data_IF_434202247453
#
_entry.id   IF_434202247453
#
_cell.length_a   1.000
_cell.length_b   1.000
_cell.length_c   1.000
_cell.angle_alpha   90.00
_cell.angle_beta   90.00
_cell.angle_gamma   90.00
#
_symmetry.space_group_name_H-M   'P 1'
#
loop_
_entity.id
_entity.type
_entity.pdbx_description
1 polymer ?
#
# COMPACT_ATOMS: atom_id res chain seq x y z
N UNK A 1 0.38 -21.73 -7.09
CA UNK A 1 0.69 -19.98 -6.79
C UNK A 1 0.31 -19.17 -7.67
N UNK A 2 -0.51 -18.21 -8.02
CA UNK A 2 -0.83 -17.45 -9.12
C UNK A 2 -0.10 -16.02 -8.68
N UNK A 3 0.68 -15.48 -9.94
CA UNK A 3 2.09 -14.93 -9.93
C UNK A 3 0.90 -13.32 -10.46
N UNK A 4 1.36 -12.61 -9.36
CA UNK A 4 0.16 -11.37 -9.67
C UNK A 4 1.73 -10.17 -10.10
N UNK A 5 2.61 -9.79 -9.63
CA UNK A 5 3.73 -8.87 -10.13
C UNK A 5 4.69 -9.95 -10.41
N UNK A 6 5.31 -9.65 -11.94
CA UNK A 6 6.42 -10.52 -12.22
C UNK A 6 7.50 -9.04 -12.70
N UNK A 7 8.88 -8.99 -12.21
CA UNK A 7 9.89 -7.56 -12.01
C UNK A 7 10.59 -8.63 -12.99
N UNK A 8 11.25 -7.88 -14.07
CA UNK A 8 12.79 -8.30 -14.57
C UNK A 8 13.75 -7.43 -15.22
N UNK A 9 14.84 -7.64 -14.64
CA UNK A 9 15.90 -6.43 -15.00
C UNK A 9 15.66 -4.77 -14.57
N UNK A 10 14.64 -4.89 -13.75
CA UNK A 10 14.47 -3.32 -13.14
C UNK A 10 15.43 -2.53 -12.65
N UNK A 11 15.82 -1.80 -13.18
CA UNK A 11 16.62 -0.41 -13.40
C UNK A 11 16.03 1.31 -12.90
N UNK A 12 16.22 1.57 -11.87
CA UNK A 12 15.45 3.27 -11.77
C UNK A 12 16.59 3.83 -11.57
N UNK A 13 16.62 4.93 -12.13
CA UNK A 13 17.61 6.13 -11.70
C UNK A 13 17.12 7.47 -11.81
N UNK A 14 17.55 8.32 -11.11
CA UNK A 14 17.44 9.78 -10.75
C UNK A 14 18.62 10.51 -11.17
N UNK A 15 18.84 10.88 -12.46
CA UNK A 15 19.86 11.95 -13.19
C UNK A 15 20.74 10.35 -13.41
N UNK A 16 22.14 11.26 -12.22
CA UNK A 16 23.00 9.45 -12.59
C UNK A 16 23.11 8.63 -11.38
N UNK A 17 22.19 8.85 -10.11
CA UNK A 17 22.22 7.88 -9.35
C UNK A 17 21.14 6.54 -9.52
N UNK A 18 21.69 5.34 -9.67
CA UNK A 18 21.58 4.13 -9.48
C UNK A 18 20.56 4.24 -7.94
N UNK A 19 18.86 3.79 -7.87
CA UNK A 19 18.31 3.45 -6.77
C UNK A 19 17.93 2.21 -6.64
N UNK A 20 17.17 1.82 -8.12
CA UNK A 20 17.06 0.28 -7.98
C UNK A 20 17.85 -0.45 -9.23
N UNK A 21 17.93 -1.83 -8.93
CA UNK A 21 18.95 -2.33 -9.71
C UNK A 21 18.42 -4.03 -9.29
N UNK A 22 17.47 -4.70 -9.98
CA UNK A 22 16.87 -5.37 -9.82
C UNK A 22 16.72 -6.91 -10.85
N UNK A 23 16.99 -7.44 -10.81
CA UNK A 23 17.37 -8.70 -11.43
C UNK A 23 15.71 -9.63 -11.58
N UNK A 24 15.79 -9.87 -10.58
CA UNK A 24 14.03 -10.45 -10.49
C UNK A 24 13.12 -10.38 -9.33
N UNK A 25 11.85 -9.87 -9.41
CA UNK A 25 11.05 -10.01 -8.38
C UNK A 25 9.81 -11.25 -8.50
N UNK A 26 9.54 -11.40 -7.96
CA UNK A 26 8.07 -12.16 -8.07
C UNK A 26 7.24 -12.18 -7.06
N UNK A 27 5.70 -11.83 -6.71
CA UNK A 27 4.63 -11.37 -6.53
C UNK A 27 3.85 -11.86 -6.62
N UNK A 28 3.19 -13.33 -5.73
CA UNK A 28 2.01 -14.01 -5.54
C UNK A 28 0.87 -13.60 -4.98
N UNK A 29 -0.60 -13.18 -5.90
CA UNK A 29 -1.70 -12.86 -5.63
C UNK A 29 -2.08 -13.39 -3.97
N UNK A 30 -2.75 -12.65 -3.16
CA UNK A 30 -3.46 -13.11 -1.92
C UNK A 30 -2.24 -13.77 -0.32
N UNK A 31 -0.88 -13.02 -0.78
CA UNK A 31 -0.27 -12.84 0.16
C UNK A 31 0.24 -11.80 0.62
N UNK A 32 0.92 -11.56 2.00
CA UNK A 32 1.56 -10.63 2.26
C UNK A 32 2.78 -10.32 2.18
N UNK A 33 3.66 -9.55 1.79
CA UNK A 33 5.47 -9.01 1.78
C UNK A 33 5.44 -8.18 2.56
N UNK A 34 6.39 -8.79 3.22
CA UNK A 34 7.39 -7.25 4.26
C UNK A 34 8.56 -6.89 3.60
N UNK A 35 8.53 -5.76 3.02
CA UNK A 35 9.84 -5.34 2.33
C UNK A 35 10.84 -4.57 3.36
N UNK A 36 11.92 -5.01 3.75
CA UNK A 36 12.91 -4.73 4.93
C UNK A 36 14.35 -3.89 3.68
N UNK A 37 14.75 -3.42 4.65
CA UNK A 37 15.91 -2.38 4.35
C UNK A 37 15.88 -0.98 4.99
N UNK A 38 17.52 -1.08 4.96
CA UNK A 38 17.60 1.02 5.16
C UNK A 38 17.02 1.69 4.74
N UNK A 39 17.10 2.82 4.96
CA UNK A 39 16.82 4.05 4.73
C UNK A 39 17.85 4.60 3.52
N UNK A 40 16.86 4.95 2.52
CA UNK A 40 17.46 4.79 1.34
C UNK A 40 17.72 3.41 0.36
N UNK A 41 17.40 2.58 0.87
CA UNK A 41 17.35 0.85 0.16
C UNK A 41 16.90 0.93 -1.19
N UNK A 42 15.89 1.90 -1.60
CA UNK A 42 14.97 1.93 -2.58
C UNK A 42 13.16 1.71 -2.23
N UNK A 43 13.08 1.35 -1.48
CA UNK A 43 11.75 0.68 -0.53
C UNK A 43 10.58 1.86 -1.06
N UNK A 44 10.50 2.76 -0.69
CA UNK A 44 9.69 3.57 -1.54
C UNK A 44 9.46 4.01 -2.79
N UNK A 45 10.83 3.94 -3.67
CA UNK A 45 10.76 3.99 -5.27
C UNK A 45 9.99 2.61 -5.65
N UNK A 46 10.43 1.18 -5.18
CA UNK A 46 9.95 0.51 -5.46
C UNK A 46 8.28 -0.25 -5.56
N UNK A 47 7.86 0.49 -4.31
CA UNK A 47 6.21 0.64 -3.74
C UNK A 47 5.81 1.64 -5.07
N UNK A 48 6.17 2.90 -5.10
CA UNK A 48 5.65 3.76 -6.59
C UNK A 48 5.74 2.93 -7.99
N UNK A 49 6.78 2.06 -8.14
CA UNK A 49 6.99 0.94 -9.56
C UNK A 49 5.60 0.72 -9.20
N UNK A 50 5.36 -0.45 -8.24
CA UNK A 50 4.44 -1.50 -7.91
C UNK A 50 2.89 -0.43 -8.07
N UNK A 51 2.83 0.45 -7.49
CA UNK A 51 1.59 1.30 -7.65
C UNK A 51 1.27 1.85 -9.16
N UNK A 52 2.35 1.59 -9.75
CA UNK A 52 2.05 2.35 -11.24
C UNK A 52 2.18 3.31 -11.36
N UNK A 53 2.95 4.17 -10.36
CA UNK A 53 2.76 5.71 -10.56
C UNK A 53 4.29 6.27 -11.10
N UNK A 54 5.76 5.26 -11.18
CA UNK A 54 6.73 5.85 -11.74
C UNK A 54 7.26 4.65 -12.64
N UNK A 55 7.71 4.75 -14.12
CA UNK A 55 7.97 3.63 -14.45
C UNK A 55 9.04 3.38 -14.17
N UNK A 56 9.93 2.16 -13.79
CA UNK A 56 11.13 1.85 -14.32
C UNK A 56 12.55 2.61 -15.39
N UNK A 57 13.56 2.98 -15.08
CA UNK A 57 14.14 3.34 -16.71
C UNK A 57 14.47 2.66 -17.38
N UNK A 58 14.79 1.40 -17.05
CA UNK A 58 14.88 -0.06 -17.93
C UNK A 58 13.84 -1.67 -17.19
N UNK A 59 13.96 -2.20 -17.80
CA UNK A 59 13.42 -3.23 -17.45
C UNK A 59 12.26 -3.71 -17.78
N UNK A 60 11.07 -4.70 -17.07
CA UNK A 60 9.90 -5.04 -17.75
C UNK A 60 9.13 -5.30 -16.42
N UNK A 61 7.68 -4.73 -16.45
CA UNK A 61 7.02 -5.60 -15.27
C UNK A 61 5.77 -6.02 -15.97
N UNK A 62 5.56 -7.52 -15.63
CA UNK A 62 4.01 -7.88 -15.70
C UNK A 62 3.40 -8.02 -14.31
N UNK A 63 1.92 -7.62 -14.98
CA UNK A 63 1.04 -7.30 -13.70
C UNK A 63 -0.31 -8.93 -14.44
N UNK A 64 -0.50 -9.43 -13.78
CA UNK A 64 -1.42 -10.90 -13.88
C UNK A 64 -1.19 -11.03 -14.82
N UNK A 65 0.02 -11.24 -15.83
CA UNK A 65 0.45 -11.92 -16.65
C UNK A 65 0.68 -11.61 -17.63
N UNK A 66 0.02 -10.38 -18.03
CA UNK A 66 0.65 -9.25 -18.97
C UNK A 66 1.42 -8.73 -18.86
N UNK A 67 2.49 -8.10 -19.96
CA UNK A 67 3.44 -6.68 -19.75
C UNK A 67 2.37 -5.14 -19.28
N UNK A 68 3.18 -4.52 -18.35
CA UNK A 68 2.90 -3.26 -18.51
C UNK A 68 3.39 -2.13 -19.30
N UNK A 69 2.06 -1.93 -19.88
CA UNK A 69 2.07 -0.68 -20.75
C UNK A 69 2.18 0.71 -20.20
N UNK A 70 3.56 1.72 -20.19
CA UNK A 70 3.33 2.54 -19.07
C UNK A 70 2.55 3.90 -19.97
N UNK A 71 2.02 3.85 -21.26
CA UNK A 71 1.82 4.90 -21.73
C UNK A 71 0.34 5.35 -21.18
N UNK A 72 -0.45 6.50 -21.24
CA UNK A 72 -1.22 6.70 -20.45
C UNK A 72 -2.60 6.34 -21.25
N UNK A 73 -3.59 5.59 -19.88
CA UNK A 73 -4.28 5.43 -20.34
C UNK A 73 -4.74 3.50 -19.95
N UNK A 74 -3.23 2.88 -20.42
CA UNK A 74 -3.09 1.40 -20.49
C UNK A 74 -2.95 1.61 -18.85
N UNK A 75 -1.97 2.01 -17.88
CA UNK A 75 -2.05 2.49 -16.60
C UNK A 75 -2.86 2.49 -15.15
N UNK A 76 -3.54 3.19 -16.02
CA UNK A 76 -5.20 3.64 -15.05
C UNK A 76 -5.88 2.75 -14.84
N UNK A 77 -5.99 1.19 -15.67
CA UNK A 77 -6.82 0.28 -15.42
C UNK A 77 -6.37 0.00 -14.24
N UNK A 78 -4.49 -0.58 -14.21
CA UNK A 78 -3.83 -1.12 -12.94
C UNK A 78 -4.08 -0.47 -11.60
N UNK A 79 -3.69 0.86 -11.94
CA UNK A 79 -3.94 1.75 -10.51
C UNK A 79 -5.12 1.84 -10.04
N UNK A 80 -6.22 1.51 -10.60
CA UNK A 80 -7.42 1.02 -9.81
C UNK A 80 -7.50 -0.06 -9.19
N UNK A 81 -6.73 -0.69 -9.07
CA UNK A 81 -6.52 -1.90 -8.48
C UNK A 81 -5.63 -1.96 -7.14
N UNK A 82 -4.41 -0.92 -7.26
CA UNK A 82 -3.61 -1.18 -6.30
C UNK A 82 -3.90 0.34 -5.67
N UNK A 83 -3.90 0.16 -4.40
CA UNK A 83 -3.63 1.49 -3.17
C UNK A 83 -2.49 1.59 -2.98
N UNK A 84 -1.76 2.75 -2.63
CA UNK A 84 -0.96 3.08 -2.01
C UNK A 84 -1.10 3.91 -0.82
N UNK A 85 -0.47 3.32 0.11
CA UNK A 85 -0.73 4.21 1.51
C UNK A 85 0.67 4.73 2.12
N UNK A 86 0.83 6.09 1.84
CA UNK A 86 2.56 6.79 2.34
C UNK A 86 2.45 6.17 3.71
N UNK A 87 3.61 6.76 4.35
CA UNK A 87 4.02 6.58 5.81
C UNK A 87 3.38 7.79 6.49
N UNK A 88 3.89 9.00 5.53
CA UNK A 88 3.21 10.18 6.26
C UNK A 88 1.23 10.45 5.55
N UNK A 89 0.53 10.14 6.15
CA UNK A 89 -1.01 10.43 5.26
C UNK A 89 -1.38 11.79 5.40
N UNK A 90 -1.57 12.56 4.15
CA UNK A 90 -2.09 13.47 3.60
C UNK A 90 -3.95 13.04 3.65
N UNK A 91 -4.78 13.67 5.46
CA UNK A 91 -6.08 13.74 4.98
C UNK A 91 -6.65 15.59 4.57
N UNK A 92 -7.30 15.02 3.39
CA UNK A 92 -8.06 16.85 2.91
C UNK A 92 -8.97 17.34 4.18
N UNK A 93 -9.01 18.39 3.90
CA UNK A 93 -9.72 19.51 4.70
C UNK A 93 -11.53 19.17 4.35
N UNK A 94 -11.89 18.73 5.69
CA UNK A 94 -13.51 18.28 5.57
C UNK A 94 -13.30 17.43 7.05
N UNK A 95 -14.44 16.41 6.65
CA UNK A 95 -15.18 15.27 7.49
C UNK A 95 -13.89 14.27 7.61
N UNK A 96 -14.08 13.10 8.51
CA UNK A 96 -13.42 11.69 8.73
C UNK A 96 -14.10 10.91 7.40
N UNK A 97 -15.64 11.30 7.58
CA UNK A 97 -16.19 10.73 6.53
C UNK A 97 -15.84 11.17 4.84
N UNK A 98 -15.77 12.74 4.60
CA UNK A 98 -15.54 12.65 3.51
C UNK A 98 -14.16 12.41 2.85
N UNK A 99 -12.73 12.08 4.03
CA UNK A 99 -11.93 11.73 3.63
C UNK A 99 -11.87 9.83 3.26
N UNK A 100 -12.86 9.14 3.84
CA UNK A 100 -12.69 7.69 3.30
C UNK A 100 -13.41 8.10 2.05
N UNK A 101 -14.36 8.27 2.03
CA UNK A 101 -15.19 8.64 0.66
C UNK A 101 -14.97 9.19 -0.31
N UNK A 102 -13.73 9.78 -0.52
CA UNK A 102 -12.94 10.40 -1.66
C UNK A 102 -12.61 9.22 -2.34
N UNK A 103 -12.15 8.21 -2.37
CA UNK A 103 -11.88 7.13 -3.75
C UNK A 103 -12.72 6.64 -4.08
N UNK A 104 -14.35 6.53 -3.15
CA UNK A 104 -15.58 5.72 -3.66
C UNK A 104 -15.92 6.78 -5.01
N UNK A 105 -16.23 8.27 -4.26
CA UNK A 105 -16.75 9.62 -5.32
C UNK A 105 -15.98 9.10 -6.44
N UNK A 106 -14.58 9.37 -6.72
CA UNK A 106 -13.95 9.12 -7.69
C UNK A 106 -14.18 8.31 -8.43
N UNK A 107 -14.45 7.14 -7.84
CA UNK A 107 -15.21 5.54 -8.50
C UNK A 107 -16.50 5.84 -9.09
N UNK A 108 -17.39 6.34 -8.81
CA UNK A 108 -18.66 6.64 -8.77
C UNK A 108 -19.51 6.40 -8.21
N UNK A 109 -19.21 5.57 -7.15
CA UNK A 109 -20.28 4.71 -6.28
C UNK A 109 -21.52 5.77 -5.73
N UNK A 110 -22.70 4.80 -5.22
CA UNK A 110 -23.69 5.96 -5.22
C UNK A 110 -23.90 6.68 -3.66
N UNK A 111 -24.13 7.62 -3.38
CA UNK A 111 -24.23 7.94 -1.90
C UNK A 111 -24.63 7.33 -0.79
N UNK A 112 -25.56 6.38 -0.80
CA UNK A 112 -26.11 5.24 0.06
C UNK A 112 -25.14 4.21 0.32
N UNK A 113 -24.91 3.90 -0.98
CA UNK A 113 -23.85 2.73 -0.30
C UNK A 113 -22.20 3.35 -0.31
N UNK A 114 -22.05 4.28 -0.71
CA UNK A 114 -20.65 5.15 0.12
C UNK A 114 -20.54 4.97 1.74
N UNK A 115 -22.00 5.29 2.23
CA UNK A 115 -22.23 5.90 3.88
C UNK A 115 -22.02 4.38 4.55
N UNK A 116 -22.33 3.16 3.49
CA UNK A 116 -22.63 1.76 4.71
C UNK A 116 -20.40 1.54 4.11
N UNK A 117 -20.45 1.79 3.53
CA UNK A 117 -18.50 1.54 3.25
C UNK A 117 -17.83 2.01 3.92
N UNK A 118 -18.61 3.36 4.29
CA UNK A 118 -17.50 4.09 4.88
C UNK A 118 -17.65 3.74 6.40
N UNK A 119 -18.57 3.85 6.79
CA UNK A 119 -19.01 3.15 8.35
C UNK A 119 -18.38 2.06 8.51
N UNK A 120 -18.46 0.89 7.46
CA UNK A 120 -18.04 -0.27 7.64
C UNK A 120 -16.34 -0.24 8.02
N UNK A 121 -14.98 0.77 6.93
CA UNK A 121 -13.98 0.83 7.18
C UNK A 121 -13.53 1.44 8.44
N UNK A 122 -14.03 2.35 8.56
CA UNK A 122 -14.13 3.22 9.90
C UNK A 122 -14.28 1.98 11.13
N UNK A 123 -14.89 1.03 11.26
CA UNK A 123 -15.38 0.36 12.65
C UNK A 123 -13.90 -0.61 12.25
N UNK A 124 -13.76 -1.06 11.17
CA UNK A 124 -12.76 -2.39 11.15
C UNK A 124 -11.30 -1.33 11.64
N UNK A 125 -11.22 -0.26 11.34
CA UNK A 125 -9.55 -0.11 12.27
C UNK A 125 -10.11 1.02 13.55
N UNK A 126 -11.03 0.58 14.37
CA UNK A 126 -11.32 1.01 15.59
C UNK A 126 -12.07 2.62 15.45
N UNK A 127 -12.75 3.12 14.63
CA UNK A 127 -12.80 4.49 14.47
C UNK A 127 -14.49 4.54 14.13
N UNK A 128 -15.35 3.78 14.87
CA UNK A 128 -16.90 3.70 14.69
C UNK A 128 -17.09 5.47 15.11
N UNK A 129 -18.17 5.57 14.37
CA UNK A 129 -18.70 6.91 15.31
C UNK A 129 -18.00 7.79 14.72
N UNK A 130 -16.75 8.09 14.51
CA UNK A 130 -15.79 9.71 14.13
C UNK A 130 -16.24 10.29 12.70
N UNK A 131 -17.14 9.26 11.93
CA UNK A 131 -17.80 9.72 10.67
C UNK A 131 -17.67 11.52 10.44
N UNK A 132 -18.04 12.25 11.70
CA UNK A 132 -18.67 13.36 11.57
C UNK A 132 -17.11 14.30 12.05
N UNK A 133 -15.93 13.92 12.83
CA UNK A 133 -15.06 14.37 12.88
C UNK A 133 -14.54 14.97 12.11
N UNK A 134 -13.80 16.48 12.56
CA UNK A 134 -13.45 17.23 11.31
C UNK A 134 -11.64 16.14 11.47
N UNK A 135 -11.04 16.61 10.15
CA UNK A 135 -9.90 15.53 9.77
C UNK A 135 -8.63 16.46 11.00
N UNK A 136 -8.59 17.65 11.09
CA UNK A 136 -7.24 18.84 12.03
C UNK A 136 -7.69 18.12 13.25
N UNK A 137 -8.70 17.53 13.60
CA UNK A 137 -8.65 17.50 14.51
C UNK A 137 -8.37 16.13 15.30
N UNK A 138 -7.68 15.29 14.64
CA UNK A 138 -7.30 13.95 14.99
C UNK A 138 -5.98 14.16 15.20
N UNK A 139 -5.55 13.04 15.84
CA UNK A 139 -4.58 12.78 17.03
C UNK A 139 -3.65 12.50 15.29
N UNK A 140 -2.32 11.89 15.88
CA UNK A 140 -1.46 10.92 14.29
C UNK A 140 -1.59 9.77 14.72
N UNK A 141 -2.35 8.83 15.39
CA UNK A 141 -2.80 7.65 15.56
C UNK A 141 -3.75 7.29 14.79
N UNK A 142 -4.87 8.51 14.91
CA UNK A 142 -6.19 8.44 14.51
C UNK A 142 -6.04 9.19 12.86
N UNK A 143 -5.49 9.79 12.46
CA UNK A 143 -5.26 10.12 11.35
C UNK A 143 -4.53 8.92 10.25
N UNK A 144 -3.46 8.42 11.01
CA UNK A 144 -2.85 6.96 10.18
C UNK A 144 -4.31 5.97 10.03
N UNK A 145 -5.08 5.76 11.47
CA UNK A 145 -6.03 4.88 11.09
C UNK A 145 -7.37 5.07 9.89
N UNK A 146 -7.66 6.96 9.74
CA UNK A 146 -8.34 6.85 8.52
C UNK A 146 -8.01 7.10 7.52
N UNK A 147 -6.76 6.95 7.23
CA UNK A 147 -5.63 6.83 5.85
C UNK A 147 -6.42 5.22 5.56
N UNK A 148 -5.98 4.70 6.17
CA UNK A 148 -6.27 3.17 6.41
C UNK A 148 -7.65 2.70 5.88
N UNK A 149 -8.62 3.34 6.84
CA UNK A 149 -9.84 2.83 6.50
C UNK A 149 -10.42 3.81 5.10
N UNK A 150 -9.75 4.73 4.55
CA UNK A 150 -9.65 5.55 3.29
C UNK A 150 -8.85 4.20 1.79
N UNK A 151 -7.75 4.09 2.29
CA UNK A 151 -7.26 2.85 1.26
C UNK A 151 -8.47 1.19 1.53
N UNK A 152 -8.52 1.15 2.48
CA UNK A 152 -9.74 -0.19 2.84
C UNK A 152 -11.06 -0.30 1.82
N UNK A 153 -11.30 1.19 2.09
CA UNK A 153 -13.16 1.07 1.67
C UNK A 153 -12.59 0.99 0.14
N UNK A 154 -11.82 1.36 -0.83
CA UNK A 154 -11.55 1.03 -1.98
C UNK A 154 -11.57 -0.86 -2.50
N UNK A 155 -11.62 -1.33 -1.59
CA UNK A 155 -10.97 -2.96 -1.64
C UNK A 155 -10.15 -3.12 -2.69
N UNK A 156 -9.09 -2.85 -2.50
CA UNK A 156 -7.83 -2.90 -3.53
C UNK A 156 -7.54 -4.40 -3.56
N UNK A 157 -6.74 -4.67 -5.32
CA UNK A 157 -6.82 -6.47 -5.32
C UNK A 157 -4.98 -5.98 -4.53
N UNK A 158 -4.13 -4.73 -4.83
CA UNK A 158 -3.24 -4.84 -3.96
C UNK A 158 -3.41 -3.77 -2.79
N UNK A 159 -2.65 -3.25 -1.83
CA UNK A 159 -2.34 -2.52 -0.88
C UNK A 159 -1.07 -2.72 -0.54
N UNK A 160 -0.64 -1.63 -0.74
CA UNK A 160 1.13 -1.06 -0.90
C UNK A 160 1.07 -0.19 0.70
N UNK A 161 1.75 -0.22 1.53
CA UNK A 161 1.61 0.48 2.38
C UNK A 161 3.40 0.54 2.89
N UNK A 162 4.01 2.18 2.49
CA UNK A 162 5.28 2.48 3.26
C UNK A 162 5.16 2.82 4.55
N UNK A 163 5.69 2.25 5.55
CA UNK A 163 6.17 1.96 6.83
C UNK A 163 5.08 2.48 7.56
N UNK A 164 3.53 1.73 7.51
CA UNK A 164 2.21 2.25 8.25
C UNK A 164 2.35 1.94 9.13
N UNK A 165 3.38 1.89 10.09
CA UNK A 165 3.40 1.23 11.68
C UNK A 165 4.35 2.56 12.06
N UNK A 166 5.16 3.48 11.30
CA UNK A 166 5.80 3.66 12.11
C UNK A 166 5.35 5.31 12.87
N UNK A 167 5.85 5.75 13.69
CA UNK A 167 5.36 6.61 15.05
C UNK A 167 4.09 6.45 15.39
N UNK A 168 3.70 5.45 15.67
CA UNK A 168 2.28 5.22 16.31
C UNK A 168 2.25 4.87 17.51
N UNK A 169 1.26 4.73 18.33
CA UNK A 169 1.25 4.10 19.63
C UNK A 169 1.22 2.39 19.60
N UNK A 170 1.18 1.97 20.74
CA UNK A 170 1.79 0.42 20.86
C UNK A 170 0.03 -0.27 20.79
N UNK A 171 -1.04 0.51 21.11
CA UNK A 171 -2.40 0.06 20.94
C UNK A 171 -2.92 0.13 19.41
N UNK A 172 -2.36 1.40 18.71
CA UNK A 172 -3.13 1.17 17.27
C UNK A 172 -2.05 0.45 16.62
N UNK A 173 -0.43 0.21 16.38
CA UNK A 173 -0.04 -0.70 15.97
C UNK A 173 -0.35 -1.97 16.28
N UNK A 174 -0.51 -2.79 17.07
CA UNK A 174 -1.26 -3.88 17.13
C UNK A 174 -2.79 -4.15 16.95
N UNK A 175 -3.87 -3.00 16.76
CA UNK A 175 -4.40 -3.09 15.72
C UNK A 175 -4.61 -3.19 14.16
N UNK A 176 -3.96 -2.05 14.06
CA UNK A 176 -3.18 -2.04 12.55
C UNK A 176 -2.79 -3.33 11.75
N UNK A 177 -1.75 -3.92 12.87
CA UNK A 177 -1.06 -5.40 12.54
C UNK A 177 -2.40 -5.95 12.48
N UNK A 178 -3.22 -5.88 13.08
CA UNK A 178 -4.31 -7.58 13.15
C UNK A 178 -5.36 -6.98 11.88
N UNK A 179 -5.24 -5.68 11.40
CA UNK A 179 -6.09 -5.37 10.55
C UNK A 179 -5.03 -6.34 8.57
N UNK A 180 -3.98 -5.51 8.79
CA UNK A 180 -3.09 -6.17 7.96
C UNK A 180 -2.73 -7.58 7.54
N UNK A 181 -2.78 -8.20 8.50
CA UNK A 181 -2.38 -9.70 8.74
C UNK A 181 -4.00 -10.55 7.85
N UNK A 182 -4.82 -9.91 7.90
CA UNK A 182 -6.77 -10.41 7.90
C UNK A 182 -6.51 -10.61 6.49
N UNK A 183 -5.94 -9.31 5.70
CA UNK A 183 -6.30 -9.03 4.30
C UNK A 183 -5.72 -9.98 3.55
N UNK A 184 -4.66 -10.95 3.62
CA UNK A 184 -4.13 -11.80 2.65
C UNK A 184 -5.63 -12.98 2.76
N UNK A 185 -6.25 -13.01 3.60
CA UNK A 185 -7.17 -13.93 3.71
C UNK A 185 -9.01 -13.93 3.11
N UNK A 186 -8.74 -12.11 2.39
CA UNK A 186 -9.48 -11.82 1.73
C UNK A 186 -9.66 -11.69 0.37
N UNK A 187 -8.27 -11.33 -0.34
CA UNK A 187 -8.00 -12.02 -1.47
C UNK A 187 -6.83 -10.65 -1.87
N UNK A 188 -7.12 -10.07 -0.54
CA UNK A 188 -5.99 -8.06 -1.13
C UNK A 188 -4.48 -9.30 -0.60
N UNK A 189 -3.67 -8.73 -2.08
CA UNK A 189 -2.07 -8.55 -1.90
C UNK A 189 -1.53 -7.67 -0.92
N UNK A 190 -0.39 -7.81 -0.05
CA UNK A 190 -0.21 -6.45 0.78
C UNK A 190 1.30 -6.53 0.33
N UNK A 191 1.87 -5.58 0.01
CA UNK A 191 3.12 -5.36 0.56
C UNK A 191 3.54 -4.60 1.16
N UNK A 192 4.18 -4.44 2.10
CA UNK A 192 4.31 -3.39 3.28
C UNK A 192 5.88 -3.20 4.12
N UNK A 193 6.23 -1.97 3.68
CA UNK A 193 7.61 -1.60 3.95
C UNK A 193 7.96 -1.66 5.48
N UNK A 194 8.96 -1.86 6.17
CA UNK A 194 9.38 -1.80 7.31
C UNK A 194 11.10 -2.07 7.54
N UNK A 195 11.42 -0.88 8.67
CA UNK A 195 12.54 -1.38 9.16
C UNK A 195 12.75 -1.97 10.53
N UNK A 196 11.45 -2.89 10.86
CA UNK A 196 11.33 -3.41 12.40
C UNK A 196 11.89 -4.63 11.42
N UNK A 197 12.97 -5.72 12.02
CA UNK A 197 12.88 -7.02 11.51
C UNK A 197 12.19 -7.77 12.03
N UNK A 198 11.10 -8.10 13.27
CA UNK A 198 10.40 -8.10 13.81
C UNK A 198 9.00 -8.47 12.94
N UNK A 199 8.38 -7.62 12.06
CA UNK A 199 7.75 -7.33 11.35
C UNK A 199 7.09 -8.98 10.55
N UNK A 200 7.71 -9.53 9.74
CA UNK A 200 7.63 -10.34 9.11
C UNK A 200 7.31 -11.85 9.59
N UNK A 201 7.55 -11.99 10.95
CA UNK A 201 7.48 -13.43 12.01
C UNK A 201 5.91 -13.03 12.93
N UNK A 202 5.68 -11.63 13.30
CA UNK A 202 4.69 -11.42 13.40
C UNK A 202 2.92 -11.20 12.54
N UNK A 203 3.58 -10.70 11.27
CA UNK A 203 2.71 -10.48 10.63
C UNK A 203 2.34 -12.19 9.21
N UNK A 204 3.05 -13.07 10.08
CA UNK A 204 2.71 -14.13 9.11
C UNK A 204 3.35 -13.61 7.84
N UNK A 205 4.51 -12.89 7.15
CA UNK A 205 4.29 -12.60 6.02
C UNK A 205 5.65 -13.04 5.59
N UNK A 206 5.91 -13.11 4.37
CA UNK A 206 7.46 -13.60 3.21
C UNK A 206 7.73 -12.36 3.12
N UNK A 207 9.25 -12.66 3.39
CA UNK A 207 10.18 -11.33 3.81
C UNK A 207 10.88 -10.78 2.49
N UNK A 208 10.94 -9.73 1.40
CA UNK A 208 11.81 -9.21 0.95
C UNK A 208 12.73 -8.14 1.25
N UNK A 209 14.28 -8.50 1.15
CA UNK A 209 15.59 -7.59 1.70
C UNK A 209 15.66 -7.17 0.23
N UNK A 210 15.65 -5.74 0.68
CA UNK A 210 16.32 -5.06 -0.27
C UNK A 210 17.95 -3.98 0.51
N UNK A 211 18.93 -4.26 -0.56
CA UNK A 211 20.10 -4.00 -0.14
C UNK A 211 20.71 -3.15 -1.15
N UNK A 212 21.02 -1.70 -1.10
CA UNK A 212 21.40 -1.06 -2.02
C UNK A 212 21.07 -0.84 -3.68
N UNK A 213 19.69 -0.84 -3.55
CA UNK A 213 18.67 -1.37 -4.65
C UNK A 213 18.43 -2.69 -4.93
N UNK A 214 19.18 -3.29 -4.42
CA UNK A 214 19.37 -4.85 -4.83
C UNK A 214 18.20 -5.41 -3.89
N UNK A 215 17.32 -6.97 -4.63
CA UNK A 215 17.04 -8.42 -4.06
C UNK A 215 17.81 -8.90 -3.39
N UNK A 216 18.11 -9.25 -2.28
CA UNK A 216 18.86 -10.24 -1.78
C UNK A 216 18.59 -11.52 -1.01
N UNK A 217 18.66 -12.32 -1.04
CA UNK A 217 18.30 -13.82 -0.16
C UNK A 217 18.11 -13.32 1.22
N UNK A 218 16.49 -13.21 1.62
CA UNK A 218 16.19 -13.29 2.98
C UNK A 218 16.87 -14.14 3.66
#
# INVERSE_FOLDING_TARGET
MKILYRLKSIRKCYGSNIVLDIEALTICEGRLYTLIGANGAGKSTLLNILAFLSPPTAGEIFYAGKRVDWNHGSVEVHRRKVTLLHQSPYLFEGTVHSNVAFGLKARGIPGEDRRAIVEKALDIVGLRGFGGRRARELSGGETQRVAMARALALKPEVLLLDEPLANIDRETTGLLEGVIASLPAQGTTVVMTTHNPEHPGRLNGDSIVLEGGRVVPA
#
